data_IF_005458530250
#
_entry.id   IF_005458530250
#
_cell.length_a   1.000
_cell.length_b   1.000
_cell.length_c   1.000
_cell.angle_alpha   90.00
_cell.angle_beta   90.00
_cell.angle_gamma   90.00
#
_symmetry.space_group_name_H-M   'P 1'
#
loop_
_entity.id
_entity.type
_entity.pdbx_description
1 polymer ?
#
# COMPACT_ATOMS: atom_id res chain seq x y z
N UNK A 1 -5.94 -14.82 -4.19
CA UNK A 1 -5.38 -13.34 -3.22
C UNK A 1 -4.64 -12.25 -4.16
N UNK A 2 -5.12 -11.13 -4.69
CA UNK A 2 -4.78 -10.21 -5.17
C UNK A 2 -4.61 -9.20 -4.47
N UNK A 3 -3.23 -8.26 -4.61
CA UNK A 3 -2.15 -7.70 -4.01
C UNK A 3 -2.77 -6.45 -4.44
N UNK A 4 -2.75 -5.23 -3.62
CA UNK A 4 -3.18 -3.60 -4.25
C UNK A 4 -2.04 -2.84 -3.59
N UNK A 5 -1.91 -2.09 -4.19
CA UNK A 5 -0.97 -0.86 -3.70
C UNK A 5 -1.46 0.55 -3.17
N UNK A 6 -1.41 1.60 -2.85
CA UNK A 6 -2.15 2.51 -2.39
C UNK A 6 -1.57 3.62 -2.03
N UNK A 7 -0.82 4.46 -3.23
CA UNK A 7 -0.27 5.89 -3.03
C UNK A 7 -1.28 6.59 -2.39
N UNK A 8 -0.73 7.62 -1.40
CA UNK A 8 -1.87 8.64 -0.74
C UNK A 8 -2.27 7.61 0.55
N UNK A 9 -2.04 6.96 0.79
CA UNK A 9 -2.89 6.15 1.60
C UNK A 9 -3.12 6.73 3.27
N UNK A 10 -2.17 7.63 3.58
CA UNK A 10 -2.54 8.57 4.76
C UNK A 10 -3.50 10.09 4.99
N UNK A 11 -3.01 10.25 3.34
CA UNK A 11 -4.68 11.42 3.02
C UNK A 11 -5.98 10.55 3.43
N UNK A 12 -7.11 11.66 3.55
CA UNK A 12 -8.50 11.36 3.37
C UNK A 12 -8.91 10.38 2.93
N UNK A 13 -8.34 10.58 1.36
CA UNK A 13 -9.25 9.22 0.16
C UNK A 13 -9.27 8.05 0.80
N UNK A 14 -7.41 8.36 1.36
CA UNK A 14 -6.85 6.82 1.09
C UNK A 14 -7.11 5.92 2.51
N UNK A 15 -7.08 6.65 3.24
CA UNK A 15 -7.75 6.06 4.63
C UNK A 15 -9.20 5.60 4.72
N UNK A 16 -9.90 6.60 3.54
CA UNK A 16 -11.55 5.82 3.32
C UNK A 16 -11.82 4.51 2.40
N UNK A 17 -10.58 4.78 1.48
CA UNK A 17 -10.54 3.78 0.31
C UNK A 17 -9.98 2.32 1.50
N UNK A 18 -8.82 2.89 2.07
CA UNK A 18 -8.18 1.14 3.62
C UNK A 18 -9.42 0.33 3.74
N UNK A 19 -9.93 1.74 5.01
CA UNK A 19 -11.37 0.79 5.47
C UNK A 19 -12.62 0.08 4.59
N UNK A 20 -12.53 0.67 3.54
CA UNK A 20 -13.86 -0.34 2.62
C UNK A 20 -13.15 -1.57 1.62
N UNK A 21 -12.05 -1.53 1.77
CA UNK A 21 -10.89 -2.87 1.28
C UNK A 21 -10.93 -3.47 2.63
N UNK A 22 -10.57 -3.45 3.64
CA UNK A 22 -10.64 -4.35 4.63
C UNK A 22 -11.43 -5.49 5.04
N UNK A 23 -12.38 -5.37 4.65
CA UNK A 23 -13.56 -6.05 4.74
C UNK A 23 -13.37 -7.19 3.55
N UNK A 24 -13.03 -6.64 2.35
CA UNK A 24 -12.14 -8.31 1.57
C UNK A 24 -11.04 -8.75 1.83
N UNK A 25 -11.34 -9.92 2.41
CA UNK A 25 -9.93 -11.07 2.60
C UNK A 25 -9.87 -11.71 1.27
N UNK A 26 -10.08 -11.27 0.59
CA UNK A 26 -9.26 -11.74 -1.11
C UNK A 26 -8.53 -10.62 -1.20
N UNK A 27 -8.14 -9.84 -0.86
CA UNK A 27 -7.25 -8.46 -0.80
C UNK A 27 -6.11 -8.65 -0.07
N UNK A 28 -5.08 -8.20 -0.46
CA UNK A 28 -3.70 -7.80 0.33
C UNK A 28 -3.45 -6.52 0.32
N UNK A 29 -3.64 -5.47 1.18
CA UNK A 29 -3.33 -4.09 0.34
C UNK A 29 -1.96 -4.00 1.60
N UNK A 30 -0.97 -2.98 0.30
CA UNK A 30 0.12 -2.32 0.53
C UNK A 30 -0.31 -0.66 0.48
N UNK A 31 0.01 -0.28 1.59
CA UNK A 31 0.06 1.21 1.73
C UNK A 31 0.85 2.19 2.00
N UNK A 32 1.30 3.20 0.94
CA UNK A 32 2.49 4.09 0.72
C UNK A 32 2.40 5.02 1.61
N UNK A 33 3.09 5.62 2.21
CA UNK A 33 3.08 7.14 2.92
C UNK A 33 4.65 8.10 3.01
N UNK A 34 4.94 9.24 2.53
CA UNK A 34 5.90 9.42 2.59
C UNK A 34 6.57 9.43 4.18
N UNK A 35 5.98 9.35 5.41
CA UNK A 35 5.89 9.56 6.42
C UNK A 35 6.04 7.84 6.89
N UNK A 36 7.05 7.49 8.14
CA UNK A 36 6.78 6.50 8.82
C UNK A 36 5.57 6.35 9.56
N UNK A 37 4.62 5.40 9.21
CA UNK A 37 3.31 5.54 9.95
C UNK A 37 3.46 4.53 11.07
N UNK A 38 3.34 4.47 12.16
CA UNK A 38 3.27 3.45 13.53
C UNK A 38 1.86 2.98 13.27
N UNK A 39 1.11 3.19 12.22
CA UNK A 39 -0.81 2.93 12.84
C UNK A 39 -0.25 1.09 12.43
N UNK A 40 -0.41 0.27 13.42
CA UNK A 40 -0.57 -0.85 12.98
C UNK A 40 -2.43 -1.40 13.07
N UNK A 41 -2.77 -0.97 11.68
CA UNK A 41 -4.00 -1.90 11.23
C UNK A 41 -3.42 -3.05 10.46
N UNK A 42 -4.32 -4.09 11.12
CA UNK A 42 -4.19 -5.24 11.54
C UNK A 42 -4.14 -6.47 10.04
N UNK A 43 -4.57 -5.28 8.98
CA UNK A 43 -4.46 -6.36 7.50
C UNK A 43 -3.55 -5.61 6.33
N UNK A 44 -3.26 -4.48 6.63
CA UNK A 44 -2.44 -3.51 5.85
C UNK A 44 -0.85 -3.16 5.70
N UNK A 45 -0.13 -3.45 4.73
CA UNK A 45 1.46 -3.42 5.45
C UNK A 45 1.81 -2.13 4.74
N UNK A 46 2.25 -1.46 5.80
CA UNK A 46 2.52 0.40 5.25
C UNK A 46 4.09 0.37 5.24
N UNK A 47 4.52 1.28 3.77
CA UNK A 47 5.82 0.90 3.53
C UNK A 47 6.24 2.65 3.28
N UNK A 48 7.01 3.19 3.96
CA UNK A 48 7.78 4.44 3.34
C UNK A 48 8.18 4.57 2.24
N UNK A 49 7.42 5.47 1.26
CA UNK A 49 7.58 5.78 0.05
C UNK A 49 7.57 7.26 -0.32
N UNK A 50 8.57 7.45 -1.56
CA UNK A 50 8.10 9.19 -2.21
C UNK A 50 7.81 8.78 -3.46
N UNK A 51 6.52 8.99 -4.15
CA UNK A 51 5.81 9.33 -5.18
C UNK A 51 6.75 9.86 -6.35
N UNK A 52 7.85 10.27 -6.08
CA UNK A 52 8.72 11.41 -6.73
C UNK A 52 10.14 10.50 -7.10
N UNK A 53 9.92 9.16 -6.35
CA UNK A 53 11.29 8.43 -6.31
C UNK A 53 10.98 7.91 -7.15
N UNK A 54 11.84 7.49 -8.54
CA UNK A 54 11.57 6.27 -9.25
C UNK A 54 12.38 4.77 -8.85
N UNK A 55 12.98 4.96 -8.02
CA UNK A 55 13.69 4.20 -7.11
C UNK A 55 12.51 3.53 -6.16
N UNK A 56 11.66 4.13 -5.26
CA UNK A 56 10.98 4.06 -4.02
C UNK A 56 9.79 3.17 -4.70
N UNK A 57 9.21 3.85 -5.78
CA UNK A 57 7.96 3.17 -6.68
C UNK A 57 8.44 2.14 -7.09
N UNK A 58 9.50 2.19 -7.82
CA UNK A 58 9.89 0.42 -8.49
C UNK A 58 9.72 -0.75 -7.30
N UNK A 59 10.39 -0.56 -6.54
CA UNK A 59 10.90 -1.12 -5.18
C UNK A 59 9.70 -1.72 -4.64
N UNK A 60 8.77 -0.56 -4.85
CA UNK A 60 7.16 -0.33 -3.65
C UNK A 60 6.10 -1.66 -4.71
N UNK A 61 6.72 -0.79 -6.39
CA UNK A 61 5.85 -2.11 -6.96
C UNK A 61 6.27 -3.48 -7.49
N UNK A 62 7.14 -4.00 -7.11
CA UNK A 62 7.75 -5.00 -7.54
C UNK A 62 7.28 -6.14 -6.04
N UNK A 63 6.48 -5.58 -4.91
CA UNK A 63 5.55 -6.05 -4.29
C UNK A 63 4.22 -6.64 -4.75
N UNK A 64 3.99 -6.05 -5.88
CA UNK A 64 2.70 -6.37 -6.34
C UNK A 64 2.28 -7.06 -7.05
N UNK A 65 3.65 -6.68 -8.21
CA UNK A 65 3.77 -7.62 -9.71
C UNK A 65 4.46 -8.92 -9.26
N UNK A 66 3.54 -10.00 -9.77
CA UNK A 66 4.00 -11.19 -9.94
C UNK A 66 5.37 -11.34 -10.57
N UNK A 67 7.20 -11.47 -9.91
CA UNK A 67 7.79 -12.38 -11.17
C UNK A 67 7.13 -12.62 -12.53
N UNK A 68 7.36 -12.63 -13.74
CA UNK A 68 7.09 -13.50 -14.71
C UNK A 68 8.43 -14.15 -14.72
N UNK A 69 8.08 -14.91 -14.05
CA UNK A 69 9.02 -16.59 -14.40
C UNK A 69 8.43 -17.42 -13.84
#
# INVERSE_FOLDING_TARGET
MSKILIAGASGFVGKALIKSLEADTSLSIVALSRQKNNIVHSRSDWRQADLFSLKNITESMQVVIKPFF
#
